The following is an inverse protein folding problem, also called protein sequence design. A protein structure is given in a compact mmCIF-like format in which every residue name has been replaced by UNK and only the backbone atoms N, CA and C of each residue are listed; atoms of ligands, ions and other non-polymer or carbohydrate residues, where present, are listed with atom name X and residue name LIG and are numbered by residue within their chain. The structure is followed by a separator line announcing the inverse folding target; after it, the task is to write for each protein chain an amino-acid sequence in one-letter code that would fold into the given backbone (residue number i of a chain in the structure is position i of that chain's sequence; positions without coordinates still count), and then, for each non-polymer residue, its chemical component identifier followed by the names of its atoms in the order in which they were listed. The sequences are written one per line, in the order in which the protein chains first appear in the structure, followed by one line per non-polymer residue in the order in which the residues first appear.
data_IF_055413233351
#
_entry.id   IF_055413233351
#
_cell.length_a   1.000
_cell.length_b   1.000
_cell.length_c   1.000
_cell.angle_alpha   90.00
_cell.angle_beta   90.00
_cell.angle_gamma   90.00
#
_symmetry.space_group_name_H-M   'P 1'
#
loop_
_entity.id
_entity.type
_entity.pdbx_description
1 polymer ?
#
# COMPACT_ATOMS: atom_id res chain seq x y z
N UNK A 1 -0.19 -7.15 -30.53
CA UNK A 1 0.63 -7.45 -28.62
C UNK A 1 1.53 -6.10 -28.71
N UNK A 2 1.07 -4.95 -29.31
CA UNK A 2 1.54 -3.68 -28.91
C UNK A 2 0.93 -1.80 -28.83
N UNK A 3 -0.22 -2.59 -27.71
CA UNK A 3 -0.85 -1.38 -27.99
C UNK A 3 -1.01 -0.55 -26.66
N UNK A 4 -0.03 -0.91 -26.34
CA UNK A 4 -0.03 -0.06 -24.06
C UNK A 4 1.44 0.72 -24.21
N UNK A 5 1.49 0.90 -25.35
CA UNK A 5 3.17 1.94 -25.03
C UNK A 5 2.65 3.04 -25.88
N UNK A 6 1.97 3.41 -26.07
CA UNK A 6 1.42 4.45 -27.33
C UNK A 6 0.09 5.02 -27.29
N UNK A 7 -0.55 6.09 -26.00
CA UNK A 7 -1.46 6.70 -25.87
C UNK A 7 -1.66 7.86 -25.26
N UNK A 8 -1.35 9.24 -25.29
CA UNK A 8 -2.03 10.45 -24.63
C UNK A 8 -3.42 10.88 -24.70
N UNK A 9 -4.14 9.59 -23.52
CA UNK A 9 -4.81 9.39 -23.25
C UNK A 9 -4.44 9.64 -21.67
N UNK A 10 -4.66 10.40 -20.31
CA UNK A 10 -4.66 10.19 -19.43
C UNK A 10 -5.66 8.96 -18.90
N UNK A 11 -5.24 7.63 -18.72
CA UNK A 11 -5.86 6.18 -18.61
C UNK A 11 -7.41 6.74 -17.33
N UNK A 12 -8.52 6.91 -17.84
CA UNK A 12 -9.38 7.56 -17.17
C UNK A 12 -9.01 6.38 -16.02
N UNK A 13 -9.01 6.98 -15.34
CA UNK A 13 -9.06 6.35 -13.92
C UNK A 13 -10.52 5.72 -13.56
N UNK A 14 -11.24 6.09 -14.04
CA UNK A 14 -12.86 5.10 -13.80
C UNK A 14 -12.70 3.97 -14.86
N UNK A 15 -12.15 4.32 -16.05
CA UNK A 15 -11.50 2.95 -16.64
C UNK A 15 -10.60 2.03 -16.19
N UNK A 16 -9.39 2.45 -15.47
CA UNK A 16 -8.96 1.73 -14.79
C UNK A 16 -9.51 0.71 -13.81
N UNK A 17 -10.21 1.85 -12.60
CA UNK A 17 -10.22 1.36 -11.95
C UNK A 17 -11.88 0.03 -12.68
N UNK A 18 -12.28 0.12 -13.35
CA UNK A 18 -13.56 -0.95 -14.14
C UNK A 18 -12.74 -1.66 -14.28
N UNK A 19 -11.36 -1.65 -15.18
CA UNK A 19 -10.60 -3.06 -15.34
C UNK A 19 -9.95 -3.75 -14.99
N UNK A 20 -9.97 -2.87 -13.57
CA UNK A 20 -8.92 -3.77 -12.20
C UNK A 20 -10.59 -4.30 -11.63
N UNK A 21 -11.65 -4.16 -11.52
CA UNK A 21 -12.19 -4.60 -10.65
C UNK A 21 -12.86 -6.10 -11.09
N UNK A 22 -13.02 -5.72 -13.08
CA UNK A 22 -13.08 -7.32 -13.41
C UNK A 22 -11.74 -8.15 -13.38
N UNK A 23 -10.62 -7.79 -13.66
CA UNK A 23 -9.26 -8.52 -13.24
C UNK A 23 -9.41 -9.25 -12.28
N UNK A 24 -9.46 -7.84 -10.92
CA UNK A 24 -9.61 -8.85 -9.54
C UNK A 24 -9.97 -9.92 -9.16
N UNK A 25 -11.94 -9.85 -9.41
CA UNK A 25 -12.65 -11.24 -9.37
C UNK A 25 -12.04 -12.31 -10.17
N UNK A 26 -10.91 -12.33 -10.98
CA UNK A 26 -11.10 -13.50 -11.58
C UNK A 26 -9.41 -13.76 -11.54
N UNK A 27 -8.35 -12.79 -11.12
CA UNK A 27 -7.18 -12.85 -11.20
C UNK A 27 -6.65 -13.68 -9.74
N UNK A 28 -6.04 -15.01 -9.66
CA UNK A 28 -5.59 -15.43 -8.86
C UNK A 28 -4.57 -14.39 -8.02
N UNK A 29 -4.94 -14.51 -6.53
CA UNK A 29 -4.38 -13.59 -5.48
C UNK A 29 -3.04 -13.72 -5.31
N UNK A 30 -2.23 -14.82 -5.71
CA UNK A 30 -0.90 -14.51 -5.89
C UNK A 30 -0.39 -13.50 -7.03
N UNK A 31 -1.27 -13.54 -8.36
CA UNK A 31 -0.52 -12.45 -8.88
C UNK A 31 -1.05 -11.01 -8.72
N UNK A 32 -1.86 -11.08 -7.87
CA UNK A 32 -2.61 -9.65 -7.44
C UNK A 32 -1.70 -9.17 -6.76
N UNK A 33 -1.19 -9.85 -5.17
CA UNK A 33 -0.41 -9.37 -4.86
C UNK A 33 0.95 -9.28 -5.19
N UNK A 34 1.10 -10.49 -6.23
CA UNK A 34 2.85 -9.61 -6.92
C UNK A 34 2.53 -8.36 -7.59
N UNK A 35 1.42 -8.19 -8.41
CA UNK A 35 1.17 -6.94 -9.02
C UNK A 35 1.46 -5.75 -8.11
N UNK A 36 0.89 -5.82 -7.02
CA UNK A 36 0.92 -4.49 -6.16
C UNK A 36 2.01 -4.80 -5.60
N UNK A 37 2.91 -5.43 -5.11
CA UNK A 37 4.27 -5.27 -4.73
C UNK A 37 5.25 -4.55 -5.75
N UNK A 38 4.97 -5.14 -7.09
CA UNK A 38 5.87 -4.49 -8.07
C UNK A 38 5.31 -3.32 -8.41
N UNK A 39 4.31 -2.58 -8.14
CA UNK A 39 3.48 -1.27 -8.55
C UNK A 39 3.73 -0.90 -6.87
N UNK A 40 4.25 -0.96 -5.90
CA UNK A 40 4.64 -0.01 -5.17
C UNK A 40 6.63 0.01 -4.48
N UNK A 41 7.08 -1.00 -5.32
CA UNK A 41 8.97 -0.93 -5.56
C UNK A 41 8.63 -0.25 -7.00
N UNK A 42 8.23 0.07 -7.81
CA UNK A 42 8.38 1.08 -9.38
C UNK A 42 9.00 1.71 -9.15
N UNK A 43 9.80 2.48 -9.41
CA UNK A 43 10.41 3.85 -10.20
C UNK A 43 9.33 4.60 -10.71
N UNK A 44 8.34 4.38 -11.28
CA UNK A 44 6.99 4.72 -12.01
C UNK A 44 6.27 5.38 -11.20
N UNK A 45 6.26 4.76 -10.02
CA UNK A 45 5.08 4.86 -9.08
C UNK A 45 6.35 6.15 -7.76
N UNK A 46 5.31 6.82 -6.85
CA UNK A 46 5.89 7.45 -5.71
C UNK A 46 6.42 6.63 -5.23
N UNK A 47 7.42 7.31 -3.57
CA UNK A 47 7.84 6.10 -2.86
C UNK A 47 6.56 5.80 -2.05
N UNK A 48 7.19 4.42 -2.05
CA UNK A 48 6.09 3.61 -1.02
C UNK A 48 5.44 4.30 0.54
N UNK A 49 6.45 4.80 0.89
CA UNK A 49 5.89 6.14 2.19
C UNK A 49 5.56 6.90 1.64
N UNK A 50 4.94 7.48 0.42
CA UNK A 50 4.67 9.12 -0.12
C UNK A 50 2.91 8.26 -0.29
N UNK A 51 3.26 6.60 -1.16
CA UNK A 51 1.69 6.26 -1.36
C UNK A 51 1.18 5.83 -0.26
N UNK A 52 1.63 5.78 0.66
CA UNK A 52 1.02 4.69 2.23
C UNK A 52 0.72 6.02 3.05
N UNK A 53 1.41 7.27 2.92
CA UNK A 53 0.95 8.52 3.27
C UNK A 53 -0.11 9.41 2.57
N UNK A 54 -0.89 9.07 1.28
CA UNK A 54 -1.61 9.70 0.54
C UNK A 54 -2.94 8.22 1.03
N UNK A 55 -2.97 7.46 0.75
CA UNK A 55 -3.75 6.50 1.04
C UNK A 55 -4.28 6.92 2.41
N UNK A 56 -3.54 6.65 3.33
CA UNK A 56 -3.80 6.72 4.80
C UNK A 56 -4.52 8.09 5.14
N UNK A 57 -4.32 9.51 3.81
CA UNK A 57 -4.95 10.75 4.23
C UNK A 57 -6.03 10.33 3.72
N UNK A 58 -6.44 9.69 2.46
CA UNK A 58 -7.61 9.47 1.55
C UNK A 58 -8.85 8.15 2.64
N UNK A 59 -8.26 7.54 3.35
CA UNK A 59 -8.67 6.48 4.12
C UNK A 59 -9.26 6.70 5.62
N UNK A 60 -10.52 6.42 5.51
CA UNK A 60 -11.50 6.17 6.94
C UNK A 60 -10.35 6.08 8.00
N UNK A 61 -11.10 6.20 9.36
CA UNK A 61 -10.56 5.92 10.58
C UNK A 61 -9.77 4.40 10.94
N UNK A 62 -11.35 3.34 10.33
CA UNK A 62 -11.20 2.12 10.30
C UNK A 62 -10.04 1.54 9.19
N UNK A 63 -9.87 2.27 8.02
CA UNK A 63 -8.73 1.66 6.76
C UNK A 63 -7.76 2.03 7.65
N UNK A 64 -7.18 3.34 7.76
CA UNK A 64 -6.25 4.03 8.94
C UNK A 64 -5.92 2.82 10.22
N UNK A 65 -6.59 2.44 10.70
CA UNK A 65 -6.23 1.67 11.77
C UNK A 65 -5.47 0.50 10.91
N UNK A 66 -6.33 -0.53 9.74
CA UNK A 66 -6.06 -2.03 9.90
C UNK A 66 -4.35 -1.46 8.95
N UNK A 67 -4.62 -0.50 8.08
CA UNK A 67 -3.00 -0.37 7.59
C UNK A 67 -1.56 0.05 8.40
N UNK A 68 -1.99 0.72 9.72
CA UNK A 68 -1.23 0.57 10.84
C UNK A 68 -1.12 -0.26 11.43
N UNK A 69 -1.87 -1.48 11.60
CA UNK A 69 -2.10 -2.55 12.13
C UNK A 69 -0.90 -3.37 11.38
N UNK A 70 -1.27 -3.38 10.27
CA UNK A 70 -0.39 -3.98 8.92
C UNK A 70 1.13 -3.64 9.11
N UNK A 71 1.57 -2.36 8.94
CA UNK A 71 2.68 -1.27 8.78
C UNK A 71 3.26 -2.42 10.35
N UNK A 72 2.70 -2.07 11.91
CA UNK A 72 3.20 -2.31 12.70
C UNK A 72 3.36 -3.77 13.18
N UNK A 73 2.76 -4.28 12.69
CA UNK A 73 2.92 -6.06 12.99
C UNK A 73 4.15 -6.85 11.83
N UNK A 74 5.02 -5.82 11.32
CA UNK A 74 5.65 -6.20 10.75
C UNK A 74 6.96 -4.94 10.95
N UNK A 75 6.66 -4.33 11.53
CA UNK A 75 7.60 -3.23 12.40
C UNK A 75 8.50 -3.82 13.43
N UNK A 76 9.95 -4.15 13.39
CA UNK A 76 10.12 -4.83 14.60
C UNK A 76 10.32 -4.09 15.49
N UNK A 77 10.43 -4.72 17.19
CA UNK A 77 11.01 -3.83 18.02
C UNK A 77 11.76 -2.87 18.29
N UNK A 78 12.91 -2.90 17.53
CA UNK A 78 14.16 -2.44 17.39
C UNK A 78 14.00 -0.73 16.56
N UNK A 79 13.02 -0.57 15.21
CA UNK A 79 12.70 0.30 14.16
C UNK A 79 11.84 0.88 15.20
N UNK A 80 10.89 0.48 16.39
CA UNK A 80 9.71 1.25 16.96
C UNK A 80 10.85 1.92 17.73
N UNK A 81 12.10 1.46 18.25
CA UNK A 81 12.85 1.99 19.30
C UNK A 81 13.64 3.20 18.40
N UNK A 82 13.77 3.25 16.97
CA UNK A 82 14.25 4.12 16.53
C UNK A 82 13.13 5.04 16.19
N UNK A 83 11.64 4.85 16.07
CA UNK A 83 10.86 5.86 15.89
C UNK A 83 10.33 6.31 16.98
N UNK A 84 10.98 6.03 18.36
CA UNK A 84 10.11 6.45 19.74
C UNK A 84 10.88 7.72 20.23
N UNK A 85 11.83 8.30 19.07
CA UNK A 85 11.83 10.13 19.00
C UNK A 85 11.01 11.02 18.52
N UNK A 86 9.89 10.33 17.71
CA UNK A 86 8.99 11.30 17.13
C UNK A 86 7.61 10.58 16.83
N UNK A 87 7.25 9.08 17.32
CA UNK A 87 6.13 8.99 17.36
C UNK A 87 6.11 8.29 18.94
N UNK A 88 7.02 7.83 19.87
CA UNK A 88 6.91 7.10 20.97
C UNK A 88 5.74 7.09 21.88
N UNK A 89 5.77 8.73 21.94
CA UNK A 89 4.51 9.30 22.72
C UNK A 89 3.25 8.48 22.50
N UNK A 90 2.94 8.15 20.90
CA UNK A 90 1.50 7.65 20.18
C UNK A 90 1.34 6.27 20.91
N UNK A 91 2.42 5.97 21.01
CA UNK A 91 2.75 4.33 21.02
C UNK A 91 2.91 3.87 22.53
N UNK A 92 2.91 4.78 23.86
CA UNK A 92 3.35 4.91 25.01
C UNK A 92 1.96 4.37 25.60
N UNK A 93 0.80 4.27 25.57
CA UNK A 93 -0.36 4.51 25.87
C UNK A 93 -1.08 3.26 26.13
N UNK A 94 -0.19 1.82 25.48
CA UNK A 94 -1.53 0.66 25.51
C UNK A 94 -0.64 -0.42 24.83
N UNK A 95 -0.52 -1.61 25.94
CA UNK A 95 -0.09 -2.57 25.63
C UNK A 95 -0.28 -4.18 24.91
N UNK A 96 -0.90 -2.98 23.74
CA UNK A 96 -1.44 -4.17 22.75
C UNK A 96 -0.59 -3.28 20.98
N UNK A 97 0.20 -4.35 20.50
CA UNK A 97 0.84 -3.63 18.71
C UNK A 97 -0.27 -3.16 18.30
N UNK A 98 -1.17 -3.21 18.41
CA UNK A 98 -2.72 -2.43 17.68
C UNK A 98 -3.28 -1.25 18.02
N UNK A 99 -3.39 -0.83 16.62
CA UNK A 99 -3.94 0.77 16.82
C UNK A 99 -5.19 0.67 16.23
N UNK A 100 -6.29 1.37 17.12
CA UNK A 100 -7.67 1.90 16.74
C UNK A 100 -7.80 2.45 16.41
N UNK A 101 -9.12 2.88 15.87
CA UNK A 101 -9.35 3.90 14.61
C UNK A 101 -9.35 5.09 14.94
N UNK A 102 -9.98 5.17 16.44
CA UNK A 102 -9.53 6.64 17.28
C UNK A 102 -8.45 6.82 17.55
N UNK A 103 -7.13 5.51 17.58
CA UNK A 103 -6.17 6.24 17.56
C UNK A 103 -4.86 6.68 16.45
N UNK A 104 -5.69 6.15 15.11
CA UNK A 104 -5.38 6.22 13.82
C UNK A 104 -5.91 7.51 13.22
N UNK A 105 -7.11 8.06 14.10
CA UNK A 105 -7.26 9.13 13.69
C UNK A 105 -6.27 10.49 14.22
N UNK A 106 -5.75 10.25 15.49
CA UNK A 106 -4.71 11.28 15.87
C UNK A 106 -3.57 11.19 14.89
N UNK A 107 -3.42 10.72 14.23
CA UNK A 107 -2.09 9.66 13.62
C UNK A 107 -2.29 10.63 12.29
N UNK A 108 -0.83 11.51 11.82
CA UNK A 108 -1.28 12.38 10.48
C UNK A 108 -0.16 11.67 9.38
N UNK A 109 -0.65 12.05 8.25
CA UNK A 109 0.08 11.17 7.46
C UNK A 109 1.48 11.33 7.05
N UNK A 110 2.07 12.95 7.59
CA UNK A 110 3.24 12.64 7.46
C UNK A 110 4.11 11.71 8.74
N UNK A 111 3.80 11.32 9.89
CA UNK A 111 3.61 10.25 11.17
C UNK A 111 4.00 8.67 10.21
N UNK A 112 2.35 8.03 9.84
CA UNK A 112 2.46 7.38 8.74
C UNK A 112 3.74 7.30 7.54
N UNK A 113 4.19 8.02 6.72
CA UNK A 113 5.09 8.18 5.92
C UNK A 113 6.59 8.08 6.45
N UNK A 114 7.17 8.47 7.76
CA UNK A 114 8.15 8.29 8.41
C UNK A 114 8.29 6.79 8.57
N UNK A 115 7.03 6.53 9.34
CA UNK A 115 7.19 4.78 9.61
C UNK A 115 7.11 3.94 8.49
N UNK A 116 6.62 4.03 7.48
CA UNK A 116 6.72 3.49 6.25
C UNK A 116 8.00 3.12 5.42
N UNK A 117 8.62 4.68 5.80
CA UNK A 117 10.26 4.69 5.12
C UNK A 117 11.03 4.33 5.48
N UNK A 118 11.18 4.00 7.35
CA UNK A 118 12.14 3.77 8.38
C UNK A 118 11.42 2.01 8.08
N UNK A 119 10.39 1.03 7.78
CA UNK A 119 9.94 0.07 7.41
C UNK A 119 10.54 -0.28 6.58
N UNK A 120 10.49 0.16 5.28
CA UNK A 120 11.17 -0.36 4.06
C UNK A 120 12.57 -0.37 4.25
N UNK A 121 13.22 1.06 4.90
CA UNK A 121 14.87 0.87 4.50
C UNK A 121 15.09 0.01 5.41
N UNK A 122 14.66 -0.73 6.83
CA UNK A 122 14.99 -1.50 7.93
C UNK A 122 14.71 -2.93 7.28
N UNK A 123 13.66 -2.93 6.34
CA UNK A 123 13.16 -4.64 6.14
C UNK A 123 12.40 -4.27 4.78
N UNK A 124 13.43 -4.42 3.70
CA UNK A 124 12.17 -4.32 2.33
C UNK A 124 11.22 -5.17 1.87
N UNK A 125 10.83 -6.30 2.75
CA UNK A 125 10.21 -7.16 2.90
C UNK A 125 8.81 -6.82 3.14
N UNK A 126 8.74 -5.56 4.17
CA UNK A 126 7.45 -4.53 4.57
C UNK A 126 6.58 -4.82 2.86
N UNK A 127 6.87 -4.32 1.83
CA UNK A 127 6.59 -3.70 0.61
C UNK A 127 5.67 -5.16 0.20
N UNK A 128 6.40 -6.02 0.05
CA UNK A 128 5.41 -7.35 -0.04
C UNK A 128 4.23 -7.97 0.54
N UNK A 129 4.36 -7.57 1.99
CA UNK A 129 3.76 -7.74 3.28
C UNK A 129 2.80 -7.28 2.67
N UNK A 130 2.44 -5.64 2.70
CA UNK A 130 1.79 -4.64 2.31
C UNK A 130 1.01 -4.97 0.86
N UNK A 131 1.83 -5.70 -0.19
CA UNK A 131 1.44 -5.87 -1.42
C UNK A 131 0.35 -6.95 -0.90
N UNK A 132 0.26 -8.45 -0.21
CA UNK A 132 -0.20 -8.66 0.27
C UNK A 132 -1.75 -8.71 0.78
N UNK A 133 -1.48 -7.56 1.53
CA UNK A 133 -2.73 -7.08 2.26
C UNK A 133 -3.85 -6.24 1.20
N UNK A 134 -2.82 -5.36 0.42
CA UNK A 134 -3.61 -4.20 -0.31
C UNK A 134 -4.15 -5.55 -1.07
N UNK A 135 -4.02 -6.33 -2.61
CA UNK A 135 -4.47 -7.52 -2.63
C UNK A 135 -5.87 -7.76 -2.08
N UNK A 136 -5.86 -8.13 -0.82
CA UNK A 136 -6.97 -8.26 -0.06
C UNK A 136 -7.98 -7.39 -0.26
N UNK A 137 -7.48 -6.36 -0.13
CA UNK A 137 -8.52 -4.41 0.14
C UNK A 137 -7.90 -3.98 -1.43
N UNK A 138 -9.45 -4.91 -2.45
CA UNK A 138 -9.14 -4.04 -3.66
C UNK A 138 -9.46 -2.61 -4.16
N UNK A 139 -10.34 -2.28 -3.01
CA UNK A 139 -10.12 -0.64 -2.69
C UNK A 139 -9.20 0.20 -2.20
N UNK A 140 -8.48 -0.19 -1.38
CA UNK A 140 -6.92 0.21 -1.56
C UNK A 140 -5.98 0.50 -2.17
N UNK A 141 -6.30 -1.12 -3.18
CA UNK A 141 -5.17 -0.64 -4.73
C UNK A 141 -5.90 0.20 -5.29
N UNK A 142 -7.80 0.73 -5.73
CA UNK A 142 -7.59 1.99 -6.44
C UNK A 142 -7.28 2.99 -5.81
N UNK A 143 -7.18 3.18 -4.27
CA UNK A 143 -6.81 4.63 -3.76
C UNK A 143 -5.27 4.62 -4.16
N UNK A 144 -4.23 3.36 -4.64
CA UNK A 144 -2.79 3.76 -5.36
C UNK A 144 -2.88 4.67 -6.44
N UNK A 145 -3.70 4.38 -7.52
CA UNK A 145 -4.18 5.53 -8.03
C UNK A 145 -4.12 4.66 -9.63
N UNK A 146 -3.85 5.34 -10.60
CA UNK A 146 -4.00 4.93 -12.18
C UNK A 146 -2.49 4.07 -12.67
N UNK A 147 -1.77 4.60 -12.16
CA UNK A 147 -0.48 4.46 -12.70
C UNK A 147 0.20 3.23 -11.69
N UNK A 148 -0.22 2.27 -10.38
CA UNK A 148 0.04 1.31 -10.11
C UNK A 148 -0.91 0.57 -10.55
N UNK A 149 -2.35 0.65 -10.52
CA UNK A 149 -2.86 -0.31 -11.26
C UNK A 149 -2.82 -0.84 -13.02
N UNK A 150 -2.11 0.11 -13.46
CA UNK A 150 -1.58 -0.31 -14.58
C UNK A 150 -0.54 -1.81 -14.74
N UNK A 151 0.31 -1.17 -13.56
CA UNK A 151 1.59 -1.69 -13.11
C UNK A 151 0.75 -3.22 -12.70
N UNK A 152 0.04 -3.28 -11.97
CA UNK A 152 -0.55 -4.48 -11.11
C UNK A 152 -1.41 -4.88 -12.30
N UNK A 153 -2.19 -4.62 -12.98
CA UNK A 153 -2.75 -5.35 -14.57
C UNK A 153 -1.31 -6.18 -15.39
N UNK A 154 -0.70 -5.00 -15.78
CA UNK A 154 0.51 -5.61 -16.27
C UNK A 154 1.09 -7.16 -15.82
N UNK A 155 1.45 -7.44 -14.66
CA UNK A 155 1.79 -8.23 -13.59
C UNK A 155 0.94 -9.49 -13.99
N UNK A 156 -0.42 -9.18 -13.47
CA UNK A 156 -1.09 -10.13 -13.73
C UNK A 156 -1.78 -10.75 -15.14
N UNK A 157 -1.57 -9.78 -16.14
CA UNK A 157 -1.33 -10.20 -17.59
C UNK A 157 -0.46 -11.22 -18.04
N UNK A 158 0.52 -10.50 -17.49
CA UNK A 158 2.16 -11.79 -17.40
C UNK A 158 2.28 -12.68 -16.67
N UNK A 159 1.12 -13.07 -15.24
CA UNK A 159 1.06 -14.16 -14.53
C UNK A 159 0.46 -15.29 -15.14
N UNK A 160 -0.73 -14.90 -16.04
CA UNK A 160 -1.66 -15.59 -17.04
C UNK A 160 -1.26 -16.07 -18.59
N UNK A 161 -0.02 -15.71 -18.65
CA UNK A 161 1.27 -16.46 -19.64
C UNK A 161 1.93 -17.35 -19.53
N UNK A 162 2.26 -17.58 -18.25
CA UNK A 162 3.74 -18.37 -17.40
C UNK A 162 2.78 -19.34 -16.76
#
# INVERSE_FOLDING_TARGET
MQQYLGGNGAADPARAEQDFDHVAQQAPRAGMAQGVTEALRSDQTPPFATLVSQLFGRSDAQQRAGMLNQLLANVSPAMLASLAGGVGNLFKGGSQPQVTPEQAEQITPQQVQEIAATAEQHNPGIVDRMGDFYAEHPTLVKALGGAALAIVLGKIAQSHQN
#
